data_IF_854629046545
#
_entry.id   IF_854629046545
#
_cell.length_a   1.000
_cell.length_b   1.000
_cell.length_c   1.000
_cell.angle_alpha   90.00
_cell.angle_beta   90.00
_cell.angle_gamma   90.00
#
_symmetry.space_group_name_H-M   'P 1'
#
loop_
_entity.id
_entity.type
_entity.pdbx_description
1 polymer ?
#
# COMPACT_ATOMS: atom_id res chain seq x y z
N UNK A 1 -9.42 9.43 -41.35
CA UNK A 1 -9.68 7.74 -41.26
C UNK A 1 -9.79 7.24 -40.01
N UNK A 2 -10.62 7.08 -39.97
CA UNK A 2 -10.54 6.20 -38.07
C UNK A 2 -10.39 5.03 -38.38
N UNK A 3 -9.66 4.08 -38.44
CA UNK A 3 -9.70 2.71 -38.23
C UNK A 3 -10.59 2.35 -37.61
N UNK A 4 -11.23 1.54 -37.71
CA UNK A 4 -12.38 0.91 -36.90
C UNK A 4 -11.53 -0.43 -36.26
N UNK A 5 -10.76 -0.39 -35.24
CA UNK A 5 -10.27 -1.66 -34.04
C UNK A 5 -11.37 -2.81 -34.43
N UNK A 6 -10.88 -3.84 -34.98
CA UNK A 6 -11.72 -4.73 -34.82
C UNK A 6 -12.60 -5.77 -33.79
N UNK A 7 -13.58 -6.16 -33.65
CA UNK A 7 -14.69 -6.40 -32.30
C UNK A 7 -13.74 -7.79 -32.17
N UNK A 8 -13.70 -7.45 -30.77
CA UNK A 8 -13.12 -9.11 -29.60
C UNK A 8 -13.46 -10.21 -30.97
N UNK A 9 -12.75 -11.34 -31.01
CA UNK A 9 -12.48 -12.49 -30.97
C UNK A 9 -12.95 -13.10 -29.68
N UNK A 10 -13.77 -13.40 -29.43
CA UNK A 10 -14.19 -14.70 -28.20
C UNK A 10 -12.59 -15.56 -28.48
N UNK A 11 -11.84 -14.93 -27.55
CA UNK A 11 -10.92 -16.21 -27.02
C UNK A 11 -11.74 -16.98 -25.80
N UNK A 12 -11.83 -18.32 -26.79
CA UNK A 12 -12.45 -19.16 -25.73
C UNK A 12 -11.76 -19.44 -23.99
N UNK A 13 -12.59 -19.29 -23.32
CA UNK A 13 -12.18 -19.36 -22.17
C UNK A 13 -11.90 -17.76 -21.53
N UNK A 14 -11.76 -17.08 -22.10
CA UNK A 14 -12.05 -15.68 -21.36
C UNK A 14 -13.46 -15.39 -20.71
N UNK A 15 -13.19 -14.50 -19.32
CA UNK A 15 -14.10 -14.17 -18.68
C UNK A 15 -14.80 -12.78 -19.48
N UNK A 16 -15.88 -12.80 -19.72
CA UNK A 16 -17.09 -11.70 -19.96
C UNK A 16 -16.47 -10.49 -19.42
N UNK A 17 -16.36 -9.57 -19.92
CA UNK A 17 -16.01 -8.23 -19.01
C UNK A 17 -17.83 -7.45 -18.88
N UNK A 18 -17.97 -6.89 -17.61
CA UNK A 18 -19.08 -6.41 -16.98
C UNK A 18 -19.61 -5.19 -17.67
N UNK A 19 -20.61 -5.08 -17.29
CA UNK A 19 -20.83 -3.74 -17.83
C UNK A 19 -20.51 -1.87 -18.16
N UNK A 20 -19.56 -2.08 -16.72
CA UNK A 20 -19.01 -1.08 -16.05
C UNK A 20 -17.42 -1.72 -16.38
N UNK A 21 -17.08 -2.50 -17.38
CA UNK A 21 -15.62 -2.58 -17.56
C UNK A 21 -14.22 -1.25 -18.40
N UNK A 22 -13.51 -1.32 -17.97
CA UNK A 22 -12.77 -0.25 -18.53
C UNK A 22 -12.32 -0.37 -20.02
N UNK A 23 -12.40 0.43 -20.66
CA UNK A 23 -12.33 0.51 -22.00
C UNK A 23 -10.75 0.97 -22.49
N UNK A 24 -10.06 1.56 -22.00
CA UNK A 24 -9.21 2.41 -22.17
C UNK A 24 -7.91 1.81 -20.75
N UNK A 25 -6.56 2.44 -21.24
CA UNK A 25 -5.40 2.39 -20.16
C UNK A 25 -6.38 3.52 -19.22
N UNK A 26 -7.00 4.89 -19.74
CA UNK A 26 -7.29 6.06 -19.08
C UNK A 26 -8.40 5.32 -17.57
N UNK A 27 -9.10 4.71 -17.76
CA UNK A 27 -10.24 3.95 -17.03
C UNK A 27 -9.27 3.46 -16.20
N UNK A 28 -8.31 2.55 -16.46
CA UNK A 28 -7.69 1.51 -15.42
C UNK A 28 -6.42 2.61 -14.66
N UNK A 29 -5.99 3.60 -15.39
CA UNK A 29 -5.99 4.82 -14.19
C UNK A 29 -6.37 5.71 -13.56
N UNK A 30 -7.39 6.37 -13.60
CA UNK A 30 -8.44 7.14 -12.72
C UNK A 30 -8.95 5.75 -12.10
N UNK A 31 -9.03 4.69 -11.79
CA UNK A 31 -9.90 3.62 -11.24
C UNK A 31 -8.53 2.99 -10.22
N UNK A 32 -7.45 2.96 -10.46
CA UNK A 32 -6.33 2.69 -9.72
C UNK A 32 -6.16 4.22 -8.94
N UNK A 33 -5.99 5.12 -9.74
CA UNK A 33 -5.91 6.46 -8.23
C UNK A 33 -7.61 6.30 -7.62
N UNK A 34 -8.71 6.57 -7.77
CA UNK A 34 -9.61 5.87 -6.46
C UNK A 34 -9.11 5.01 -5.85
N UNK A 35 -8.58 3.95 -5.80
CA UNK A 35 -8.21 2.99 -4.77
C UNK A 35 -7.14 2.42 -4.31
N UNK A 36 -6.27 4.00 -4.91
CA UNK A 36 -4.85 3.90 -4.23
C UNK A 36 -5.07 5.23 -3.44
N UNK A 37 -5.58 6.17 -3.88
CA UNK A 37 -6.65 7.00 -2.62
C UNK A 37 -7.23 6.43 -1.35
N UNK A 38 -8.22 5.48 -1.53
CA UNK A 38 -8.73 5.05 -0.31
C UNK A 38 -8.08 4.50 0.86
N UNK A 39 -6.79 3.73 -0.17
CA UNK A 39 -6.27 3.37 0.78
C UNK A 39 -4.79 3.84 1.06
N UNK A 40 -4.41 4.96 1.16
CA UNK A 40 -4.04 5.48 1.60
C UNK A 40 -4.59 6.59 3.10
N UNK A 41 -6.03 7.16 2.77
CA UNK A 41 -7.08 7.35 3.55
C UNK A 41 -7.18 6.39 4.92
N UNK A 42 -7.49 4.96 4.26
CA UNK A 42 -7.77 4.28 5.45
C UNK A 42 -6.25 3.84 6.45
N UNK A 43 -5.21 4.06 5.92
CA UNK A 43 -3.76 3.86 6.23
C UNK A 43 -3.65 5.15 7.45
N UNK A 44 -4.08 6.56 7.22
CA UNK A 44 -3.81 7.40 8.33
C UNK A 44 -5.28 6.85 9.19
N UNK A 45 -5.52 6.17 9.77
CA UNK A 45 -6.96 5.78 10.51
C UNK A 45 -5.99 3.79 11.26
N UNK A 46 -5.34 3.49 10.11
CA UNK A 46 -5.08 2.02 10.74
C UNK A 46 -3.71 2.46 11.50
N UNK A 47 -2.64 3.10 10.77
CA UNK A 47 -1.19 3.29 11.47
C UNK A 47 -1.41 4.23 13.37
N UNK A 48 -2.33 4.56 13.59
CA UNK A 48 -2.23 4.97 14.74
C UNK A 48 -2.51 3.66 15.82
N UNK A 49 -3.32 2.68 15.40
CA UNK A 49 -3.50 1.46 15.87
C UNK A 49 -1.99 0.56 15.93
N UNK A 50 -1.30 0.49 15.04
CA UNK A 50 0.04 -0.11 15.18
C UNK A 50 0.73 0.74 15.83
N UNK A 51 1.21 1.83 15.57
CA UNK A 51 2.02 2.87 16.70
C UNK A 51 1.87 2.36 18.08
N UNK A 52 0.34 2.14 18.87
CA UNK A 52 0.32 1.91 19.96
C UNK A 52 0.11 0.58 20.43
N UNK A 53 0.56 -0.46 19.08
CA UNK A 53 0.86 -2.07 19.75
C UNK A 53 2.42 -2.54 19.85
N UNK A 54 2.87 -1.12 18.72
CA UNK A 54 4.75 -1.52 18.63
C UNK A 54 5.26 -0.85 19.68
N UNK A 55 6.40 -1.51 20.52
CA UNK A 55 7.15 -1.28 21.92
C UNK A 55 8.47 -0.97 21.69
N UNK A 56 8.99 -1.30 19.94
CA UNK A 56 10.61 -0.80 19.65
C UNK A 56 10.69 0.90 19.75
N UNK A 57 11.38 1.55 19.99
CA UNK A 57 11.52 2.85 19.58
C UNK A 57 11.53 3.08 18.20
N UNK A 58 12.33 2.58 17.74
CA UNK A 58 12.59 2.44 16.45
C UNK A 58 11.80 2.51 15.45
N UNK A 59 10.80 1.01 15.55
CA UNK A 59 9.65 0.81 15.04
C UNK A 59 8.80 2.16 15.16
N UNK A 60 8.16 2.48 16.27
CA UNK A 60 7.40 3.74 16.98
C UNK A 60 7.54 4.95 15.90
N UNK A 61 8.69 5.05 15.87
CA UNK A 61 9.19 6.37 15.04
C UNK A 61 8.86 6.07 13.63
N UNK A 62 9.34 5.14 13.09
CA UNK A 62 9.14 4.57 12.08
C UNK A 62 7.31 4.72 11.48
N UNK A 63 6.58 4.28 12.05
CA UNK A 63 4.98 4.03 12.20
C UNK A 63 4.62 5.39 12.15
N UNK A 64 5.24 6.25 12.88
CA UNK A 64 4.75 7.76 12.99
C UNK A 64 4.89 8.80 12.26
N UNK A 65 6.34 8.33 11.55
CA UNK A 65 6.69 9.01 9.86
C UNK A 65 5.96 8.39 9.02
N UNK A 66 5.22 7.66 8.68
CA UNK A 66 4.88 6.65 7.53
C UNK A 66 3.13 7.49 8.27
N UNK A 67 2.28 7.52 9.20
CA UNK A 67 1.37 8.58 9.20
C UNK A 67 1.28 9.57 8.40
N UNK A 68 2.46 10.56 9.31
CA UNK A 68 2.47 12.11 8.42
C UNK A 68 2.96 12.00 6.95
N UNK A 69 3.64 10.69 6.26
CA UNK A 69 4.10 10.86 5.08
C UNK A 69 2.74 10.26 4.36
N UNK A 70 1.82 9.41 4.96
CA UNK A 70 0.29 8.62 4.48
C UNK A 70 -0.39 10.28 4.06
N UNK A 71 -0.26 10.89 4.98
CA UNK A 71 -1.32 12.87 5.03
C UNK A 71 -1.05 13.13 3.82
N UNK A 72 0.48 13.56 3.39
CA UNK A 72 0.97 13.86 2.66
C UNK A 72 0.66 13.15 1.33
N UNK A 73 0.94 11.77 0.77
CA UNK A 73 0.31 11.02 0.08
C UNK A 73 -1.54 11.39 -0.36
N UNK A 74 -1.90 11.79 1.12
CA UNK A 74 -3.54 11.89 0.01
C UNK A 74 -3.98 13.09 -0.55
N UNK A 75 -2.86 14.30 0.38
CA UNK A 75 -2.89 15.70 -0.15
C UNK A 75 -2.19 15.74 -1.99
N UNK A 76 -0.92 14.40 -2.13
CA UNK A 76 -0.90 14.70 -3.55
C UNK A 76 -1.75 14.07 -4.31
N UNK A 77 -1.98 12.64 -4.10
CA UNK A 77 -3.01 12.60 -4.97
C UNK A 77 -4.71 13.12 -5.40
N UNK A 78 -4.77 14.23 -3.93
CA UNK A 78 -5.83 15.45 -4.55
C UNK A 78 -5.50 16.12 -5.15
N UNK A 79 -4.02 16.15 -5.39
CA UNK A 79 -3.54 17.45 -6.49
C UNK A 79 -3.39 16.70 -8.07
N UNK A 80 -3.21 15.02 -8.42
CA UNK A 80 -3.22 14.34 -9.31
C UNK A 80 -5.35 14.57 -9.52
N UNK A 81 -5.92 14.30 -9.21
CA UNK A 81 -6.94 14.21 -9.44
C UNK A 81 -7.56 15.44 -10.06
N UNK A 82 -6.83 16.32 -9.35
CA UNK A 82 -7.65 18.16 -9.77
C UNK A 82 -6.68 18.27 -11.29
N UNK A 83 -5.36 17.82 -11.14
CA UNK A 83 -4.94 18.49 -12.40
C UNK A 83 -4.95 17.13 -14.11
N UNK A 84 -5.67 16.14 -13.46
CA UNK A 84 -6.64 15.12 -14.23
C UNK A 84 -8.04 15.81 -14.57
N UNK A 85 -8.63 17.01 -13.92
CA UNK A 85 -10.16 17.54 -14.46
C UNK A 85 -11.07 16.60 -13.74
N UNK A 86 -10.85 15.58 -12.37
CA UNK A 86 -11.22 14.33 -11.72
C UNK A 86 -11.80 15.42 -10.51
N UNK A 87 -12.99 14.87 -9.94
CA UNK A 87 -12.97 15.41 -8.46
C UNK A 87 -12.45 13.81 -7.44
N UNK A 88 -12.03 14.40 -6.47
CA UNK A 88 -10.58 13.07 -5.34
C UNK A 88 -12.50 12.30 -5.00
N UNK A 89 -12.28 10.93 -5.48
CA UNK A 89 -13.17 10.21 -5.44
C UNK A 89 -12.28 9.21 -4.45
N UNK A 90 -12.28 8.77 -3.58
CA UNK A 90 -12.18 7.12 -3.10
C UNK A 90 -12.85 5.89 -3.27
N UNK A 91 -12.93 4.60 -3.27
CA UNK A 91 -13.36 3.86 -3.88
C UNK A 91 -12.80 2.32 -3.28
N UNK A 92 -13.26 1.57 -2.38
CA UNK A 92 -12.77 0.68 -1.59
C UNK A 92 -12.00 -0.37 -2.00
N UNK A 93 -10.92 -0.70 -1.54
CA UNK A 93 -9.79 -1.31 -2.10
C UNK A 93 -10.13 -2.92 -1.16
N UNK A 94 -10.54 -4.16 -1.73
CA UNK A 94 -10.17 -5.08 -1.06
C UNK A 94 -9.00 -6.27 -0.50
N UNK A 95 -8.12 -5.55 -1.76
CA UNK A 95 -6.77 -5.82 -1.28
C UNK A 95 -6.05 -5.25 -0.30
N UNK A 96 -5.86 -4.09 -0.18
CA UNK A 96 -5.86 -3.48 1.46
C UNK A 96 -6.65 -3.67 2.37
N UNK A 97 -8.09 -3.58 2.22
CA UNK A 97 -8.70 -4.31 3.36
C UNK A 97 -8.18 -5.50 3.88
N UNK A 98 -7.99 -6.59 3.39
CA UNK A 98 -7.57 -7.68 3.45
C UNK A 98 -6.49 -7.79 3.75
N UNK A 99 -5.51 -6.81 3.68
CA UNK A 99 -3.76 -7.04 4.39
C UNK A 99 -3.92 -6.22 5.87
N UNK A 100 -4.77 -5.47 6.15
CA UNK A 100 -5.28 -4.65 7.26
C UNK A 100 -5.89 -5.37 7.83
N UNK A 101 -6.62 -6.43 7.81
CA UNK A 101 -7.32 -7.64 8.40
C UNK A 101 -6.54 -8.34 9.39
N UNK A 102 -5.58 -8.57 8.06
CA UNK A 102 -4.63 -9.68 8.09
C UNK A 102 -3.77 -9.27 9.85
N UNK A 103 -3.16 -7.77 9.47
CA UNK A 103 -2.10 -7.07 10.26
C UNK A 103 -2.93 -7.03 11.86
N UNK A 104 -4.60 -6.82 12.01
CA UNK A 104 -5.11 -6.21 12.80
C UNK A 104 -5.04 -7.82 13.61
N UNK A 105 -5.89 -9.37 12.97
CA UNK A 105 -5.30 -10.54 13.48
C UNK A 105 -3.87 -10.77 14.09
N UNK A 106 -2.87 -10.58 13.63
CA UNK A 106 -1.69 -10.37 14.04
C UNK A 106 -1.13 -9.59 14.96
N UNK A 107 -1.84 -8.91 15.25
CA UNK A 107 -1.75 -7.85 16.58
C UNK A 107 -2.50 -8.55 17.63
N UNK A 108 -3.43 -9.35 17.66
CA UNK A 108 -3.79 -10.04 18.66
C UNK A 108 -4.00 -11.18 18.78
N UNK A 109 -2.75 -12.13 17.88
CA UNK A 109 -2.37 -13.23 18.12
C UNK A 109 -1.10 -13.66 18.90
N UNK A 110 -0.17 -11.91 18.88
CA UNK A 110 0.67 -12.21 19.36
C UNK A 110 0.91 -11.25 21.08
N UNK A 111 2.06 -11.86 21.40
CA UNK A 111 2.23 -10.94 23.00
C UNK A 111 2.95 -10.17 22.56
N UNK A 112 2.77 -9.04 23.29
CA UNK A 112 3.69 -7.25 23.60
C UNK A 112 4.90 -7.25 23.61
N UNK A 113 5.72 -7.14 22.66
CA UNK A 113 7.22 -6.82 22.47
C UNK A 113 7.53 -6.94 21.38
N UNK A 114 8.72 -7.87 21.31
CA UNK A 114 9.45 -8.12 19.78
C UNK A 114 9.01 -8.88 18.78
N UNK A 115 7.89 -10.08 19.86
CA UNK A 115 7.14 -10.74 18.67
C UNK A 115 6.36 -10.49 18.00
N UNK A 116 5.53 -9.00 18.52
CA UNK A 116 4.62 -8.39 17.79
C UNK A 116 4.95 -7.18 17.02
N UNK A 117 6.39 -6.81 17.04
CA UNK A 117 7.12 -5.80 16.68
C UNK A 117 7.11 -6.01 15.43
N UNK A 118 8.15 -8.02 15.35
CA UNK A 118 8.07 -8.21 14.47
C UNK A 118 6.65 -8.71 13.10
N UNK A 119 6.24 -8.95 13.82
CA UNK A 119 4.29 -9.31 13.64
C UNK A 119 4.14 -8.34 12.58
N UNK A 120 3.94 -6.87 13.54
CA UNK A 120 3.69 -5.43 12.94
C UNK A 120 4.51 -5.52 11.92
N UNK A 121 5.85 -5.41 11.87
CA UNK A 121 6.74 -5.37 10.30
C UNK A 121 6.54 -5.95 9.02
N UNK A 122 6.05 -7.26 9.58
CA UNK A 122 5.75 -8.22 8.48
C UNK A 122 4.47 -7.33 8.11
N UNK A 123 3.80 -7.31 8.65
CA UNK A 123 2.22 -6.82 8.16
C UNK A 123 2.58 -5.07 7.10
N UNK A 124 3.32 -4.77 8.16
CA UNK A 124 3.54 -2.82 7.32
C UNK A 124 4.38 -3.39 5.52
N UNK A 125 5.06 -4.09 5.79
CA UNK A 125 5.76 -4.44 3.94
C UNK A 125 5.13 -5.00 3.60
N UNK A 126 3.51 -5.58 3.88
CA UNK A 126 2.71 -6.27 2.63
C UNK A 126 2.19 -5.26 2.63
N UNK A 127 1.45 -4.12 2.96
CA UNK A 127 1.29 -3.20 2.95
C UNK A 127 2.20 -2.10 1.71
N UNK A 128 3.19 -1.93 2.33
CA UNK A 128 4.42 -1.20 1.14
C UNK A 128 4.75 -1.63 -0.23
N UNK A 129 4.44 -3.06 -0.07
CA UNK A 129 5.11 -3.98 -1.17
C UNK A 129 3.67 -4.24 -1.91
N UNK A 130 1.98 -3.81 -1.88
CA UNK A 130 0.87 -3.03 -2.36
C UNK A 130 0.87 -1.87 -2.69
N UNK A 131 1.52 -0.50 -2.10
CA UNK A 131 1.64 0.21 -2.40
C UNK A 131 2.32 0.85 -3.51
N UNK A 132 3.67 0.25 -3.58
CA UNK A 132 5.10 -0.20 -4.13
C UNK A 132 4.56 -0.43 -5.76
N UNK A 133 3.65 -1.83 -5.67
CA UNK A 133 3.13 -2.55 -7.03
C UNK A 133 2.09 -1.33 -7.57
N UNK A 134 1.46 -0.64 -6.80
CA UNK A 134 0.43 0.23 -7.32
C UNK A 134 0.77 1.51 -7.91
N UNK A 135 1.64 2.20 -6.85
CA UNK A 135 2.33 3.04 -7.29
C UNK A 135 3.17 3.14 -8.65
N UNK A 136 3.79 1.99 -8.84
CA UNK A 136 4.92 1.92 -10.14
C UNK A 136 4.12 1.74 -11.06
N UNK A 137 2.92 0.92 -10.73
CA UNK A 137 1.99 1.01 -12.22
C UNK A 137 1.28 2.59 -12.86
N UNK A 138 0.71 2.84 -11.85
CA UNK A 138 0.41 3.97 -11.71
C UNK A 138 0.82 5.32 -12.04
N UNK A 139 2.32 5.24 -12.20
CA UNK A 139 3.36 5.71 -12.54
C UNK A 139 3.63 5.60 -14.11
N UNK A 140 3.43 4.41 -14.21
CA UNK A 140 3.67 4.22 -16.16
C UNK A 140 2.64 4.44 -16.63
N UNK A 141 1.17 4.27 -16.22
CA UNK A 141 0.14 4.59 -17.16
C UNK A 141 0.18 6.04 -17.05
N UNK A 142 0.44 6.70 -16.18
CA UNK A 142 0.67 8.38 -16.40
C UNK A 142 1.44 8.43 -17.52
N UNK A 143 3.33 8.27 -17.40
CA UNK A 143 3.54 8.18 -18.61
C UNK A 143 3.22 8.41 -20.05
N UNK A 144 2.49 7.13 -19.98
CA UNK A 144 2.19 6.33 -21.06
C UNK A 144 1.21 7.30 -21.53
N UNK A 145 0.32 8.37 -21.20
CA UNK A 145 -1.05 8.94 -20.95
C UNK A 145 -0.58 10.65 -21.26
N UNK A 146 0.56 10.41 -20.70
CA UNK A 146 1.34 11.79 -21.45
C UNK A 146 0.91 12.90 -20.44
N UNK A 147 0.31 12.31 -19.01
CA UNK A 147 0.23 13.05 -17.56
C UNK A 147 1.26 13.03 -16.74
N UNK A 148 2.11 14.56 -17.66
CA UNK A 148 3.58 14.39 -16.65
C UNK A 148 3.33 14.71 -15.41
N UNK A 149 2.63 15.85 -15.05
CA UNK A 149 2.87 16.56 -13.75
C UNK A 149 2.21 15.24 -12.79
N UNK A 150 1.63 14.30 -12.77
CA UNK A 150 0.82 13.08 -12.66
C UNK A 150 2.14 11.69 -12.04
N UNK A 151 2.75 11.61 -13.23
CA UNK A 151 3.34 10.95 -13.50
C UNK A 151 4.83 11.55 -12.05
N UNK A 152 5.05 12.60 -11.83
CA UNK A 152 6.05 13.05 -11.34
C UNK A 152 5.95 12.71 -9.79
N UNK A 153 4.47 13.21 -9.36
CA UNK A 153 4.26 13.08 -8.34
C UNK A 153 3.76 11.58 -7.77
N UNK A 154 3.66 10.43 -8.78
CA UNK A 154 3.70 9.21 -8.33
C UNK A 154 4.82 8.67 -8.42
N UNK A 155 6.01 9.42 -8.91
CA UNK A 155 7.06 8.62 -8.81
C UNK A 155 7.58 9.17 -7.31
N UNK A 156 7.52 9.72 -7.30
CA UNK A 156 7.97 10.80 -5.32
C UNK A 156 7.38 10.24 -4.53
N UNK A 157 5.92 9.45 -4.62
CA UNK A 157 5.43 9.04 -3.70
C UNK A 157 6.30 7.08 -3.68
N UNK A 158 5.95 6.86 -4.65
CA UNK A 158 7.01 5.24 -5.25
C UNK A 158 8.24 5.29 -4.53
N UNK A 159 9.04 6.49 -4.63
CA UNK A 159 10.62 6.64 -4.08
C UNK A 159 10.39 6.56 -2.79
N UNK A 160 9.62 7.00 -2.34
CA UNK A 160 9.39 6.99 -0.30
C UNK A 160 8.82 6.06 0.15
N UNK A 161 7.96 5.22 -0.68
CA UNK A 161 7.30 3.58 0.03
C UNK A 161 8.37 2.76 -0.62
N UNK A 162 9.37 3.20 -1.05
CA UNK A 162 10.57 1.94 -1.26
C UNK A 162 11.54 2.03 -0.50
N UNK A 163 11.45 3.12 0.36
CA UNK A 163 12.75 3.77 1.11
C UNK A 163 12.27 3.46 2.50
N UNK A 164 10.89 3.35 2.33
CA UNK A 164 10.51 3.13 3.89
C UNK A 164 10.26 1.37 4.11
N UNK A 165 10.32 0.59 2.93
CA UNK A 165 10.14 -0.57 3.33
C UNK A 165 11.61 -1.63 3.83
N UNK A 166 12.46 -0.45 3.09
CA UNK A 166 13.95 -0.67 3.37
C UNK A 166 14.21 -0.46 4.51
N UNK A 167 14.16 0.66 5.03
CA UNK A 167 13.67 1.21 6.69
C UNK A 167 13.39 -0.10 7.79
N UNK A 168 12.05 -0.35 7.13
CA UNK A 168 11.64 -1.59 8.05
C UNK A 168 12.33 -2.58 8.04
N UNK A 169 12.93 -3.33 7.27
CA UNK A 169 13.91 -4.17 6.80
C UNK A 169 14.76 -4.15 7.67
N UNK A 170 15.62 -3.07 7.82
CA UNK A 170 16.88 -2.64 8.95
C UNK A 170 16.50 -2.47 10.13
N UNK A 171 15.01 -1.83 10.60
CA UNK A 171 14.42 -2.07 11.66
C UNK A 171 14.73 -3.86 11.86
N UNK A 172 13.83 -4.35 11.44
CA UNK A 172 13.59 -6.10 11.66
C UNK A 172 14.97 -6.77 11.62
N UNK A 173 16.43 -6.44 11.12
CA UNK A 173 17.24 -7.20 11.22
C UNK A 173 18.17 -6.86 12.00
N UNK A 174 17.96 -5.71 12.38
CA UNK A 174 19.17 -5.20 13.56
C UNK A 174 19.01 -5.28 14.68
N UNK A 175 18.05 -5.28 15.23
CA UNK A 175 17.20 -6.05 16.91
C UNK A 175 15.91 -6.99 16.80
N UNK A 176 14.93 -6.74 16.20
CA UNK A 176 13.47 -7.27 16.21
C UNK A 176 13.49 -8.96 16.32
N UNK A 177 14.07 -9.45 15.17
CA UNK A 177 14.13 -10.44 14.76
C UNK A 177 14.65 -11.22 15.80
N UNK A 178 16.13 -10.72 16.37
CA UNK A 178 16.94 -11.38 17.11
C UNK A 178 16.57 -11.45 18.33
N UNK A 179 15.68 -10.20 18.99
CA UNK A 179 15.08 -10.37 20.29
C UNK A 179 13.59 -11.17 20.04
N UNK A 180 12.97 -11.25 19.28
CA UNK A 180 11.95 -11.94 19.20
C UNK A 180 12.16 -13.29 19.44
N UNK A 181 13.44 -13.66 18.29
CA UNK A 181 13.87 -15.64 18.41
C UNK A 181 14.84 -16.00 20.21
N UNK A 182 15.12 -15.17 20.69
CA UNK A 182 15.32 -15.01 21.82
C UNK A 182 13.82 -15.43 22.90
N UNK A 183 12.85 -14.89 22.54
CA UNK A 183 11.78 -15.18 23.40
C UNK A 183 10.98 -16.79 22.53
N UNK A 184 11.34 -17.34 22.23
CA UNK A 184 11.31 -18.72 21.91
C UNK A 184 12.26 -19.17 22.81
N UNK A 185 13.10 -19.15 23.00
CA UNK A 185 14.62 -20.31 24.01
C UNK A 185 13.52 -20.09 25.41
N UNK A 186 12.94 -19.00 25.46
CA UNK A 186 12.57 -18.92 27.03
C UNK A 186 10.98 -19.68 27.05
N UNK A 187 10.48 -20.03 26.00
CA UNK A 187 9.23 -20.10 26.35
C UNK A 187 9.69 -21.48 26.21
N UNK A 188 10.32 -22.16 25.47
CA UNK A 188 10.52 -23.81 25.51
C UNK A 188 11.41 -24.37 26.48
N UNK A 189 11.70 -23.68 28.04
CA UNK A 189 12.17 -23.60 29.09
C UNK A 189 11.22 -24.18 29.97
N UNK A 190 10.45 -23.48 29.52
CA UNK A 190 9.47 -23.36 30.34
C UNK A 190 7.89 -24.48 30.27
N UNK A 191 8.05 -25.35 28.96
CA UNK A 191 7.18 -26.29 28.47
C UNK A 191 7.64 -27.76 28.96
#
# INVERSE_FOLDING_TARGET
MRTAISKNENIKGAMQAKSNAAHGLRDLFENGLKDIYWSEKVLTKTLPNMVKNASTPELVNSLKSQLNESKEHVSRLEKIFQENGMKPTAKKCDAMEGILKEADGLIKETDLGAVRDAGIIAAEQKVKHYEIATYGTLHAFAKTLGENKAANLLAMTLDEKKKTDATLTGIAMSTINNQAHKADAITNIKA
#
